data_IF_278955970400
#
_entry.id   IF_278955970400
#
_cell.length_a   1.000
_cell.length_b   1.000
_cell.length_c   1.000
_cell.angle_alpha   90.00
_cell.angle_beta   90.00
_cell.angle_gamma   90.00
#
_symmetry.space_group_name_H-M   'P 1'
#
loop_
_entity.id
_entity.type
_entity.pdbx_description
1 polymer ?
#
# COMPACT_ATOMS: atom_id res chain seq x y z
N UNK A 1 3.37 1.81 -22.78
CA UNK A 1 4.60 1.33 -22.68
C UNK A 1 4.92 0.05 -23.34
N UNK A 2 6.00 -0.29 -23.85
CA UNK A 2 6.16 -1.03 -24.99
C UNK A 2 6.17 -2.41 -24.70
N UNK A 3 5.90 -2.78 -23.43
CA UNK A 3 5.23 -3.78 -22.36
C UNK A 3 5.03 -3.40 -21.28
N UNK A 4 3.39 -3.29 -21.21
CA UNK A 4 2.59 -2.86 -19.88
C UNK A 4 3.15 -4.01 -18.52
N UNK A 5 4.11 -3.96 -17.76
CA UNK A 5 4.62 -4.77 -17.21
C UNK A 5 3.88 -4.05 -15.60
N UNK A 6 3.25 -4.99 -14.75
CA UNK A 6 2.76 -4.69 -13.62
C UNK A 6 4.27 -5.50 -12.59
N UNK A 7 4.66 -4.55 -11.35
CA UNK A 7 5.70 -4.53 -11.06
C UNK A 7 5.13 -4.75 -9.66
N UNK A 8 3.71 -4.67 -9.39
CA UNK A 8 3.15 -4.97 -8.33
C UNK A 8 3.40 -6.66 -8.07
N UNK A 9 3.72 -6.62 -6.66
CA UNK A 9 3.52 -8.10 -5.68
C UNK A 9 2.16 -8.12 -5.42
N UNK A 10 1.49 -8.78 -6.41
CA UNK A 10 -0.27 -9.20 -6.14
C UNK A 10 -0.51 -10.99 -5.40
N UNK A 11 -0.26 -10.67 -4.13
CA UNK A 11 -0.40 -12.03 -3.54
C UNK A 11 -2.02 -12.34 -2.97
N UNK A 12 -3.06 -11.46 -3.56
CA UNK A 12 -4.28 -11.63 -3.77
C UNK A 12 -4.79 -12.75 -3.82
N UNK A 13 -6.15 -13.39 -3.65
CA UNK A 13 -6.64 -14.52 -3.99
C UNK A 13 -7.76 -14.71 -3.81
N UNK A 14 -9.27 -14.69 -4.29
CA UNK A 14 -10.67 -14.64 -4.13
C UNK A 14 -10.68 -15.58 -3.03
N UNK A 15 -11.19 -14.69 -2.19
CA UNK A 15 -11.96 -16.08 -0.88
C UNK A 15 -13.40 -15.62 -0.80
N UNK A 16 -13.94 -16.45 -0.13
CA UNK A 16 -15.93 -16.50 0.51
C UNK A 16 -16.22 -15.39 0.95
N UNK A 17 -15.33 -14.41 1.20
CA UNK A 17 -16.03 -13.28 1.98
C UNK A 17 -15.39 -12.15 1.44
N UNK A 18 -14.11 -12.31 0.68
CA UNK A 18 -12.93 -11.27 0.63
C UNK A 18 -12.23 -11.26 -1.05
N UNK A 19 -12.19 -10.51 -1.36
CA UNK A 19 -11.31 -10.15 -2.73
C UNK A 19 -9.97 -9.91 -2.44
N UNK A 20 -10.06 -9.30 -1.73
CA UNK A 20 -8.12 -9.30 -0.97
C UNK A 20 -7.50 -10.42 -0.58
N UNK A 21 -7.45 -11.35 -1.09
CA UNK A 21 -7.18 -12.55 -0.06
C UNK A 21 -7.26 -12.65 1.63
N UNK A 22 -5.99 -12.67 2.04
CA UNK A 22 -5.61 -12.99 3.67
C UNK A 22 -6.40 -12.04 4.19
N UNK A 23 -7.47 -12.60 5.62
CA UNK A 23 -8.03 -11.20 6.57
C UNK A 23 -7.37 -11.13 7.26
N UNK A 24 -6.48 -10.29 7.54
CA UNK A 24 -5.18 -9.27 8.44
C UNK A 24 -5.86 -9.54 9.82
N UNK A 25 -6.93 -8.76 9.68
CA UNK A 25 -7.44 -8.45 11.25
C UNK A 25 -8.04 -9.67 11.67
N UNK A 26 -8.57 -10.76 11.37
CA UNK A 26 -8.73 -12.01 12.18
C UNK A 26 -7.58 -12.77 12.07
N UNK A 27 -6.15 -13.13 11.46
CA UNK A 27 -4.60 -13.41 11.34
C UNK A 27 -4.76 -12.69 12.88
N UNK A 28 -4.29 -11.30 13.18
CA UNK A 28 -3.96 -10.83 14.35
C UNK A 28 -4.91 -11.36 15.42
N UNK A 29 -6.05 -11.30 15.18
CA UNK A 29 -6.92 -11.53 16.39
C UNK A 29 -6.84 -13.51 17.02
N UNK A 30 -6.55 -14.05 15.82
CA UNK A 30 -6.26 -15.45 16.23
C UNK A 30 -5.17 -15.36 17.05
N UNK A 31 -4.00 -14.95 16.55
CA UNK A 31 -3.07 -14.61 17.21
C UNK A 31 -2.75 -13.86 18.75
N UNK A 32 -3.74 -13.81 19.22
CA UNK A 32 -3.88 -13.02 20.63
C UNK A 32 -3.86 -12.07 20.42
N UNK A 33 -3.74 -10.80 19.19
CA UNK A 33 -3.41 -9.16 19.44
C UNK A 33 -4.85 -8.93 18.89
N UNK A 34 -5.16 -7.75 18.48
CA UNK A 34 -6.37 -7.17 17.70
C UNK A 34 -5.85 -6.44 16.95
N UNK A 35 -7.00 -6.33 16.26
CA UNK A 35 -6.95 -5.35 14.73
C UNK A 35 -8.21 -4.74 14.29
N UNK A 36 -7.96 -3.82 13.57
CA UNK A 36 -9.01 -2.97 12.45
C UNK A 36 -8.77 -2.36 11.17
N UNK A 37 -10.07 -2.70 10.39
CA UNK A 37 -9.78 -2.13 8.94
C UNK A 37 -10.42 -0.89 8.72
N UNK A 38 -9.73 -0.20 7.79
CA UNK A 38 -9.82 1.35 7.47
C UNK A 38 -10.10 1.06 6.07
N UNK A 39 -11.35 2.12 5.55
CA UNK A 39 -11.81 2.07 4.21
C UNK A 39 -11.85 3.58 3.76
N UNK A 40 -12.46 4.42 4.78
CA UNK A 40 -12.21 5.82 4.76
C UNK A 40 -10.63 5.90 4.95
N UNK A 41 -10.52 7.73 4.43
CA UNK A 41 -9.23 7.81 4.37
C UNK A 41 -9.47 8.88 5.96
N UNK A 42 -10.71 9.76 6.33
CA UNK A 42 -10.80 10.22 7.05
C UNK A 42 -11.19 9.55 8.70
N UNK A 43 -11.37 8.24 8.15
CA UNK A 43 -11.13 7.35 9.64
C UNK A 43 -9.65 6.89 10.24
N UNK A 44 -8.42 7.39 9.24
CA UNK A 44 -7.43 6.59 9.53
C UNK A 44 -7.13 7.14 11.10
N UNK A 45 -6.92 8.54 11.27
CA UNK A 45 -6.64 9.35 12.28
C UNK A 45 -7.09 8.84 13.71
N UNK A 46 -8.45 8.58 13.78
CA UNK A 46 -9.06 7.70 14.80
C UNK A 46 -8.57 6.37 15.26
N UNK A 47 -8.22 5.60 14.03
CA UNK A 47 -7.90 4.52 13.96
C UNK A 47 -6.40 4.40 14.91
N UNK A 48 -5.65 5.41 14.23
CA UNK A 48 -4.25 5.43 14.89
C UNK A 48 -4.38 5.72 16.29
N UNK A 49 -5.10 6.66 16.74
CA UNK A 49 -5.13 6.89 18.06
C UNK A 49 -6.09 6.06 19.16
N UNK A 50 -6.89 4.94 18.24
CA UNK A 50 -7.64 3.95 19.21
C UNK A 50 -6.62 2.92 18.67
N UNK A 51 -5.18 2.63 17.87
CA UNK A 51 -4.37 1.54 18.43
C UNK A 51 -3.66 1.83 19.29
N UNK A 52 -2.42 3.33 19.37
CA UNK A 52 -1.72 3.36 20.30
C UNK A 52 -2.90 2.85 21.89
N UNK A 53 -4.12 3.60 22.00
CA UNK A 53 -4.56 3.43 23.10
C UNK A 53 -4.82 1.83 23.48
N UNK A 54 -4.98 1.33 22.68
CA UNK A 54 -5.28 0.19 23.05
C UNK A 54 -4.33 -0.86 23.40
N UNK A 55 -3.22 -0.90 22.35
CA UNK A 55 -1.97 -1.41 22.82
C UNK A 55 -1.94 -1.55 23.99
N UNK A 56 -1.60 0.28 24.90
CA UNK A 56 -0.92 0.42 25.69
C UNK A 56 -2.04 -0.09 26.70
N UNK A 57 -3.38 -0.26 26.63
CA UNK A 57 -3.96 -0.82 27.69
C UNK A 57 -3.70 -2.09 27.90
N UNK A 58 -4.41 -3.03 26.83
CA UNK A 58 -3.79 -4.38 26.52
C UNK A 58 -2.86 -5.32 26.51
N UNK A 59 -1.60 -4.26 26.32
CA UNK A 59 -0.60 -4.92 26.40
C UNK A 59 0.32 -5.46 25.29
N UNK A 60 -0.83 -5.36 24.18
CA UNK A 60 -0.61 -6.67 22.94
C UNK A 60 -0.41 -5.42 21.86
N UNK A 61 0.16 -6.45 20.53
CA UNK A 61 0.23 -5.80 19.01
C UNK A 61 -0.75 -5.45 19.01
N UNK A 62 -1.17 -4.21 18.16
CA UNK A 62 -2.45 -3.62 17.08
C UNK A 62 -2.46 -3.36 15.39
N UNK A 63 -2.97 -4.01 15.18
CA UNK A 63 -3.15 -3.69 13.48
C UNK A 63 -4.07 -3.03 12.76
N UNK A 64 -3.97 -1.80 12.57
CA UNK A 64 -4.67 -1.15 11.46
C UNK A 64 -4.19 -1.32 9.90
N UNK A 65 -5.16 -2.18 9.55
CA UNK A 65 -5.08 -2.08 8.15
C UNK A 65 -5.91 -0.84 7.22
N UNK A 66 -5.27 -0.44 6.37
CA UNK A 66 -5.58 0.47 5.38
C UNK A 66 -5.79 -0.16 4.17
N UNK A 67 -6.79 -0.32 3.36
CA UNK A 67 -7.56 -0.51 2.26
C UNK A 67 -7.29 0.57 1.37
N UNK A 68 -6.19 0.16 0.73
CA UNK A 68 -6.03 1.34 -0.91
C UNK A 68 -6.42 0.39 -2.18
N UNK A 69 -6.30 1.73 -2.74
CA UNK A 69 -6.43 0.90 -4.61
C UNK A 69 -5.63 -0.17 -4.47
N UNK A 70 -6.13 -0.55 -5.47
CA UNK A 70 -4.84 -2.14 -6.38
C UNK A 70 -4.02 -1.66 -7.07
N UNK A 71 -4.30 -0.56 -7.58
CA UNK A 71 -3.45 -0.15 -8.67
C UNK A 71 -3.02 1.13 -8.30
N UNK A 72 -2.07 1.35 -7.90
CA UNK A 72 -0.87 2.95 -7.81
C UNK A 72 0.04 2.71 -8.12
N UNK A 73 0.37 3.66 -8.91
CA UNK A 73 2.69 4.19 -9.16
C UNK A 73 2.86 4.50 -8.18
N UNK A 74 3.99 4.16 -7.74
CA UNK A 74 4.76 4.53 -7.11
C UNK A 74 5.98 5.15 -7.23
N UNK A 75 6.39 6.35 -7.04
CA UNK A 75 7.34 6.82 -7.90
C UNK A 75 8.50 5.89 -8.05
N UNK A 76 9.54 5.51 -8.82
CA UNK A 76 10.56 4.76 -8.94
C UNK A 76 11.55 4.99 -10.38
N UNK A 77 12.35 4.38 -10.19
CA UNK A 77 13.32 4.51 -11.50
C UNK A 77 14.47 3.42 -11.22
N UNK A 78 15.58 3.96 -12.41
CA UNK A 78 16.71 2.58 -11.68
C UNK A 78 18.10 3.18 -10.68
N UNK A 79 18.19 4.26 -11.38
CA UNK A 79 18.79 5.14 -9.89
C UNK A 79 18.33 6.10 -8.83
N UNK A 80 18.97 6.66 -7.80
CA UNK A 80 18.44 7.86 -6.95
C UNK A 80 18.14 9.26 -8.06
N UNK A 81 19.22 9.19 -9.11
CA UNK A 81 18.73 10.53 -9.89
C UNK A 81 18.10 10.37 -11.06
N UNK A 82 17.15 9.29 -11.25
CA UNK A 82 16.73 9.23 -12.44
C UNK A 82 15.29 7.94 -12.33
N UNK A 83 14.74 8.85 -10.77
CA UNK A 83 13.30 8.60 -10.66
C UNK A 83 12.01 9.07 -10.94
N UNK A 84 11.19 8.44 -11.83
CA UNK A 84 10.37 8.99 -12.56
C UNK A 84 8.74 8.82 -11.42
N UNK A 85 8.67 10.23 -11.34
CA UNK A 85 6.82 10.99 -11.02
C UNK A 85 5.58 10.23 -11.27
N UNK A 86 5.33 9.84 -11.11
CA UNK A 86 3.73 9.31 -11.75
C UNK A 86 2.27 9.60 -11.37
N UNK A 87 2.80 10.76 -10.39
CA UNK A 87 1.84 11.37 -9.35
C UNK A 87 2.12 12.83 -9.24
N UNK A 88 1.21 13.90 -9.29
CA UNK A 88 1.48 15.00 -8.85
C UNK A 88 2.58 15.37 -8.07
N UNK A 89 3.64 16.16 -8.46
CA UNK A 89 4.11 16.67 -7.24
C UNK A 89 4.36 18.29 -7.11
N UNK A 90 4.62 18.84 -5.81
CA UNK A 90 4.05 20.08 -5.53
C UNK A 90 4.77 21.57 -6.18
N UNK A 91 5.82 21.25 -6.79
CA UNK A 91 6.91 22.43 -7.73
C UNK A 91 6.64 21.78 -8.77
N UNK A 92 5.83 20.54 -9.77
CA UNK A 92 6.24 20.09 -10.77
C UNK A 92 5.07 19.24 -11.92
N UNK A 93 5.77 19.05 -13.07
CA UNK A 93 4.70 18.74 -13.76
C UNK A 93 4.58 17.22 -13.77
N UNK A 94 3.99 16.27 -13.56
CA UNK A 94 3.30 14.89 -13.70
C UNK A 94 4.32 14.48 -14.29
N UNK A 95 4.85 13.29 -14.37
CA UNK A 95 5.49 12.71 -15.82
C UNK A 95 4.29 11.48 -16.38
N UNK A 96 3.99 11.87 -17.14
CA UNK A 96 3.36 10.66 -18.62
C UNK A 96 4.00 9.67 -18.79
N UNK A 97 3.71 8.83 -19.05
CA UNK A 97 4.18 7.49 -20.06
C UNK A 97 4.78 7.88 -21.56
N UNK A 98 6.25 7.71 -21.45
CA UNK A 98 7.09 8.37 -22.28
C UNK A 98 8.13 9.60 -22.13
N UNK A 99 8.03 10.15 -21.47
CA UNK A 99 8.85 10.78 -20.36
C UNK A 99 9.34 10.38 -19.27
N UNK A 100 10.36 9.55 -19.40
CA UNK A 100 11.85 8.40 -18.41
C UNK A 100 12.22 9.31 -18.47
N UNK A 101 12.78 9.72 -17.38
CA UNK A 101 14.09 9.93 -16.74
C UNK A 101 15.24 8.85 -16.56
N UNK A 102 14.98 8.50 -16.06
CA UNK A 102 15.65 6.58 -16.23
C UNK A 102 14.85 5.71 -16.94
N UNK A 103 16.08 4.93 -17.98
CA UNK A 103 14.66 3.90 -18.72
C UNK A 103 14.59 2.71 -18.29
N UNK A 104 13.68 1.76 -18.70
CA UNK A 104 12.91 0.89 -18.17
C UNK A 104 14.24 -0.07 -17.30
N UNK A 105 14.42 -0.86 -16.15
CA UNK A 105 15.37 -1.49 -15.69
C UNK A 105 14.99 -2.97 -16.60
N UNK A 106 16.04 -3.61 -17.89
CA UNK A 106 16.14 -4.47 -18.08
C UNK A 106 16.71 -5.44 -17.21
N UNK A 107 15.91 -6.88 -16.81
CA UNK A 107 16.56 -8.24 -16.14
C UNK A 107 16.30 -9.18 -17.29
N UNK A 108 17.66 -9.36 -17.11
CA UNK A 108 17.95 -10.89 -17.88
C UNK A 108 16.87 -11.97 -17.74
#
# INVERSE_FOLDING_TARGET
LKYDMNYAVDIGYEGPESEYGIDNVMVMEAMGATGRRVREPDDIQDALDWAVRTSEERRVPVLVEIMCEREVNAAMGLSIDKINEYEPILDGARETAGQVVGGVPDRD
#
